data_IF_768959571726
#
_entry.id   IF_768959571726
#
_cell.length_a   1.000
_cell.length_b   1.000
_cell.length_c   1.000
_cell.angle_alpha   90.00
_cell.angle_beta   90.00
_cell.angle_gamma   90.00
#
_symmetry.space_group_name_H-M   'P 1'
#
loop_
_entity.id
_entity.type
_entity.pdbx_description
1 polymer ?
#
# COMPACT_ATOMS: atom_id res chain seq x y z
N UNK A 1 3.90 0.84 7.83
CA UNK A 1 3.46 0.38 6.72
C UNK A 1 3.99 -0.68 5.95
N UNK A 2 2.72 -1.25 5.54
CA UNK A 2 2.81 -2.89 4.73
C UNK A 2 3.31 -2.46 3.45
N UNK A 3 4.59 -3.08 3.10
CA UNK A 3 5.25 -2.95 2.02
C UNK A 3 5.78 -4.26 0.70
N UNK A 4 5.21 -4.39 -0.16
CA UNK A 4 5.21 -5.55 -1.48
C UNK A 4 6.46 -5.36 -1.85
N UNK A 5 6.79 -6.75 -2.62
CA UNK A 5 7.94 -7.34 -2.69
C UNK A 5 9.12 -6.97 -3.97
N UNK A 6 7.99 -5.84 -4.36
CA UNK A 6 8.48 -4.73 -5.02
C UNK A 6 8.99 -3.39 -4.80
N UNK A 7 9.25 -3.25 -3.61
CA UNK A 7 9.32 -2.19 -2.91
C UNK A 7 8.15 -0.99 -2.81
N UNK A 8 6.98 -1.22 -3.34
CA UNK A 8 5.60 -0.78 -3.26
C UNK A 8 4.87 -0.41 -1.43
N UNK A 9 4.65 0.76 -1.16
CA UNK A 9 4.26 0.75 0.30
C UNK A 9 2.95 0.67 0.09
N UNK A 10 1.88 0.18 1.12
CA UNK A 10 0.37 1.37 1.40
C UNK A 10 0.33 2.66 1.83
N UNK A 11 -0.04 3.43 0.80
CA UNK A 11 0.18 5.04 1.48
C UNK A 11 -1.32 5.75 1.33
N UNK A 12 -1.29 7.08 1.42
CA UNK A 12 -2.56 8.04 1.40
C UNK A 12 -3.14 8.11 -0.03
N UNK A 13 -1.93 8.09 -1.35
CA UNK A 13 -2.05 8.76 -2.44
C UNK A 13 -2.43 7.26 -3.32
N UNK A 14 -2.74 6.33 -2.47
CA UNK A 14 -3.63 4.48 -3.27
C UNK A 14 -5.35 5.14 -3.64
N UNK A 15 -5.79 6.26 -2.69
CA UNK A 15 -6.84 6.46 -3.34
C UNK A 15 -7.41 6.63 -4.25
N UNK A 16 -7.97 5.78 -4.81
CA UNK A 16 -8.56 6.19 -6.28
C UNK A 16 -10.52 5.88 -5.97
N UNK A 17 -10.85 7.30 -6.57
CA UNK A 17 -12.50 7.33 -6.94
C UNK A 17 -13.09 7.45 -5.40
N UNK A 18 -12.17 8.09 -4.41
CA UNK A 18 -12.24 8.51 -2.86
C UNK A 18 -12.34 7.30 -1.79
N UNK A 19 -11.93 6.19 -2.84
CA UNK A 19 -11.49 5.20 -1.60
C UNK A 19 -10.04 4.14 -1.88
N UNK A 20 -10.08 3.38 -1.16
CA UNK A 20 -8.55 1.96 -1.03
C UNK A 20 -9.53 0.69 -1.10
N UNK A 21 -8.72 0.23 -2.12
CA UNK A 21 -8.82 -1.58 -2.20
C UNK A 21 -8.50 -2.26 -1.34
N UNK A 22 -9.01 -2.77 -0.65
CA UNK A 22 -8.12 -3.75 0.37
C UNK A 22 -8.51 -4.99 0.33
N UNK A 23 -7.89 -6.72 0.73
CA UNK A 23 -8.11 -7.84 0.25
C UNK A 23 -7.44 -8.61 -0.22
N UNK A 24 -7.48 -10.07 -0.63
CA UNK A 24 -7.22 -10.68 -1.46
C UNK A 24 -8.30 -10.54 -2.84
N UNK A 25 -7.40 -10.85 -3.81
CA UNK A 25 -8.21 -11.35 -4.71
C UNK A 25 -10.17 -11.79 -4.96
N UNK A 26 -10.69 -10.99 -5.03
CA UNK A 26 -12.52 -12.11 -4.90
C UNK A 26 -12.80 -11.83 -3.41
N UNK A 27 -12.12 -11.23 -2.83
CA UNK A 27 -12.80 -10.83 -1.65
C UNK A 27 -12.12 -9.54 -0.92
N UNK A 28 -12.40 -8.60 -2.13
CA UNK A 28 -11.93 -7.15 -1.93
C UNK A 28 -12.36 -6.11 -1.50
N UNK A 29 -12.11 -5.16 -0.34
CA UNK A 29 -13.17 -4.69 0.61
C UNK A 29 -12.67 -2.45 0.27
N UNK A 30 -13.68 -2.48 -0.22
CA UNK A 30 -13.35 -1.13 -0.29
C UNK A 30 -13.88 -0.13 0.96
N UNK A 31 -12.68 0.67 1.21
CA UNK A 31 -12.60 1.44 2.37
C UNK A 31 -12.54 3.03 2.05
N UNK A 32 -12.90 4.01 2.60
CA UNK A 32 -13.06 5.47 2.31
C UNK A 32 -11.98 5.95 2.86
N UNK A 33 -11.88 5.27 4.29
CA UNK A 33 -10.75 6.14 5.66
C UNK A 33 -9.42 5.29 5.38
N UNK A 34 -8.40 6.24 5.17
CA UNK A 34 -6.78 5.76 5.39
C UNK A 34 -6.54 4.47 6.22
N UNK A 35 -6.70 5.54 7.91
CA UNK A 35 -6.29 4.48 8.94
C UNK A 35 -7.11 3.69 8.91
N UNK A 36 -8.42 3.53 8.59
CA UNK A 36 -9.55 2.22 9.00
C UNK A 36 -8.94 1.42 7.55
N UNK A 37 -8.55 1.38 6.51
CA UNK A 37 -8.13 0.80 5.49
C UNK A 37 -6.59 -0.04 5.99
N UNK A 38 -6.09 0.48 6.49
CA UNK A 38 -4.24 0.14 7.47
C UNK A 38 -4.49 -0.21 8.11
N UNK A 39 -6.06 -0.34 9.39
CA UNK A 39 -6.48 -1.08 10.30
C UNK A 39 -6.80 -2.38 10.04
N UNK A 40 -7.47 -2.30 9.11
CA UNK A 40 -7.96 -3.63 8.36
C UNK A 40 -6.65 -4.68 7.67
N UNK A 41 -6.11 -3.85 7.17
CA UNK A 41 -4.79 -4.56 6.57
C UNK A 41 -3.13 -4.98 7.34
N UNK A 42 -3.61 -4.96 8.53
CA UNK A 42 -2.88 -5.06 9.81
C UNK A 42 -3.49 -6.53 10.52
N UNK A 43 -4.47 -6.36 9.92
CA UNK A 43 -5.71 -7.54 11.16
C UNK A 43 -5.21 -8.51 9.77
N UNK A 44 -5.23 -8.38 8.02
CA UNK A 44 -5.15 -9.68 7.72
C UNK A 44 -4.06 -10.47 7.88
N UNK A 45 -3.95 -11.92 7.69
CA UNK A 45 -2.72 -12.88 7.94
C UNK A 45 -1.71 -12.31 6.89
N UNK A 46 -1.68 -12.03 5.47
CA UNK A 46 -1.06 -11.22 4.43
C UNK A 46 -2.19 -10.25 3.84
N UNK A 47 -1.43 -9.17 4.04
CA UNK A 47 -2.42 -7.77 3.87
C UNK A 47 -1.97 -7.46 2.06
N UNK A 48 -3.44 -7.47 1.85
CA UNK A 48 -3.30 -7.05 -0.02
C UNK A 48 -3.66 -5.57 -0.10
N UNK A 49 -3.71 -5.09 -1.09
CA UNK A 49 -3.77 -3.80 -1.76
C UNK A 49 -4.19 -3.30 -3.24
N UNK A 50 -4.50 -2.21 -3.57
CA UNK A 50 -4.43 -2.20 -4.80
C UNK A 50 -3.40 -0.63 -5.15
N UNK A 51 -2.87 -0.56 -5.99
CA UNK A 51 -1.85 0.14 -6.44
C UNK A 51 -1.58 0.19 -7.93
N UNK A 52 -1.25 1.58 -8.45
CA UNK A 52 -0.44 1.87 -10.27
C UNK A 52 0.37 1.02 -10.20
N UNK A 53 0.92 0.47 -11.58
CA UNK A 53 2.15 0.11 -11.79
C UNK A 53 2.60 1.20 -12.42
N UNK A 54 4.63 0.63 -13.63
CA UNK A 54 4.47 1.95 -14.15
C UNK A 54 4.46 2.41 -15.08
N UNK A 55 3.29 1.88 -15.75
CA UNK A 55 2.94 1.55 -17.10
C UNK A 55 0.61 2.20 -16.32
N UNK A 56 0.77 2.43 -15.70
CA UNK A 56 -0.57 3.23 -14.92
C UNK A 56 -1.44 2.52 -14.63
N UNK A 57 -1.50 0.84 -14.84
CA UNK A 57 -2.48 -0.12 -14.50
C UNK A 57 -2.37 -0.38 -13.15
N UNK A 58 -3.93 -0.51 -12.44
CA UNK A 58 -3.98 -0.74 -11.20
C UNK A 58 -3.64 -2.18 -11.03
N UNK A 59 -3.12 -2.86 -10.26
CA UNK A 59 -3.01 -4.27 -9.62
C UNK A 59 -3.33 -4.52 -8.28
N UNK A 60 -2.99 -5.52 -7.73
CA UNK A 60 -3.59 -6.06 -6.05
C UNK A 60 -2.03 -6.73 -6.31
N UNK A 61 -1.42 -6.33 -4.84
CA UNK A 61 -0.28 -6.75 -4.28
C UNK A 61 -0.31 -7.46 -3.04
N UNK A 62 0.57 -7.82 -2.57
CA UNK A 62 1.26 -8.59 -0.98
C UNK A 62 1.74 -7.85 -0.36
N UNK A 63 1.57 -7.63 0.81
CA UNK A 63 2.92 -7.48 1.38
C UNK A 63 3.54 -8.23 1.87
N UNK A 64 4.75 -8.18 2.09
CA UNK A 64 6.01 -9.10 2.36
C UNK A 64 6.99 -8.43 3.56
N UNK A 65 6.42 -7.57 4.00
CA UNK A 65 7.34 -6.68 5.06
C UNK A 65 6.32 -5.52 5.61
N UNK A 66 7.29 -5.03 6.96
CA UNK A 66 6.32 -4.04 7.01
C UNK A 66 7.55 -3.06 7.59
N UNK A 67 7.47 -1.87 6.68
CA UNK A 67 8.38 -0.71 6.60
C UNK A 67 8.03 -0.01 8.48
N UNK A 68 8.99 0.92 9.15
CA UNK A 68 8.80 2.58 9.61
C UNK A 68 9.13 3.71 8.57
N UNK A 69 8.07 4.60 8.55
CA UNK A 69 8.29 5.24 7.40
C UNK A 69 7.80 6.49 8.04
N UNK A 70 8.74 7.93 8.21
CA UNK A 70 7.95 8.78 8.82
C UNK A 70 7.75 9.98 7.82
N UNK A 71 6.90 10.97 8.11
CA UNK A 71 5.69 12.08 7.43
C UNK A 71 6.14 12.34 6.54
N UNK A 72 8.03 12.52 6.22
CA UNK A 72 8.30 12.53 4.74
C UNK A 72 8.45 11.82 4.09
N UNK A 73 8.27 10.29 4.47
CA UNK A 73 8.22 9.98 3.50
C UNK A 73 7.04 9.20 3.11
N UNK A 74 6.09 9.61 3.88
CA UNK A 74 4.69 9.59 3.64
C UNK A 74 3.80 10.68 2.76
N UNK A 75 4.53 11.45 2.81
CA UNK A 75 4.30 12.74 1.71
C UNK A 75 4.94 12.73 0.01
N UNK A 76 6.59 11.93 0.33
CA UNK A 76 6.72 11.93 -0.72
C UNK A 76 5.82 10.29 -1.48
N UNK A 77 5.50 9.66 -1.06
CA UNK A 77 4.94 8.61 -1.40
C UNK A 77 3.58 8.81 -1.94
N UNK A 78 2.79 9.37 -1.30
CA UNK A 78 1.74 10.77 -1.77
C UNK A 78 1.14 11.41 -3.00
N UNK A 79 2.55 12.15 -3.03
CA UNK A 79 2.87 12.97 -4.18
C UNK A 79 3.36 12.07 -5.21
N UNK A 80 3.48 10.79 -5.21
CA UNK A 80 4.34 9.93 -6.16
C UNK A 80 4.01 8.17 -5.80
N UNK A 81 2.88 7.67 -6.26
CA UNK A 81 2.15 6.80 -5.49
C UNK A 81 3.37 5.45 -6.32
N UNK A 82 3.92 5.97 -7.42
CA UNK A 82 4.47 4.47 -8.36
C UNK A 82 6.41 4.72 -6.82
N UNK A 83 6.35 4.88 -6.29
CA UNK A 83 7.64 5.38 -5.26
C UNK A 83 7.79 4.23 -4.74
N UNK A 84 8.97 3.72 -4.63
CA UNK A 84 8.89 2.62 -4.00
C UNK A 84 10.27 2.57 -3.05
N UNK A 85 10.19 2.23 -2.13
CA UNK A 85 10.92 2.35 -0.37
C UNK A 85 11.81 1.15 -0.83
N UNK A 86 13.28 1.14 -0.91
CA UNK A 86 13.97 0.30 -1.13
C UNK A 86 14.46 -0.76 0.05
N UNK A 87 14.74 -2.09 -0.65
CA UNK A 87 14.74 -2.67 0.77
C UNK A 87 15.83 -2.81 1.71
N UNK A 88 15.75 -1.96 2.99
CA UNK A 88 16.62 -2.00 3.61
C UNK A 88 16.94 -3.74 4.69
N UNK A 89 18.02 -3.86 3.44
CA UNK A 89 18.62 -5.17 3.50
C UNK A 89 19.31 -4.96 5.05
N UNK A 90 18.82 -5.57 5.85
CA UNK A 90 18.90 -6.26 7.38
C UNK A 90 20.02 -7.08 7.14
N UNK A 91 21.27 -6.85 7.62
CA UNK A 91 22.13 -7.77 7.56
C UNK A 91 21.75 -9.46 8.03
#
# INVERSE_FOLDING_TARGET
MPVARDGSAFHPGLRRAGRFTIGEKGTELQVEDFDQALAQLQLMPTPYWRRPNNVGNWGIVSGVRWARLDVSDLETLAEHPDHRIPDDGGA
#
